data_IF_933277824179
#
_entry.id   IF_933277824179
#
_cell.length_a   1.000
_cell.length_b   1.000
_cell.length_c   1.000
_cell.angle_alpha   90.00
_cell.angle_beta   90.00
_cell.angle_gamma   90.00
#
_symmetry.space_group_name_H-M   'P 1'
#
loop_
_entity.id
_entity.type
_entity.pdbx_description
1 polymer ?
#
# COMPACT_ATOMS: atom_id res chain seq x y z
N UNK A 1 -67.53 -6.33 -51.17
CA UNK A 1 -65.94 -6.63 -50.95
C UNK A 1 -65.67 -7.09 -49.30
N UNK A 2 -65.42 -8.69 -49.67
CA UNK A 2 -64.93 -9.60 -48.55
C UNK A 2 -64.11 -9.48 -47.47
N UNK A 3 -64.85 -9.26 -45.75
CA UNK A 3 -64.37 -8.74 -44.79
C UNK A 3 -63.35 -9.74 -44.41
N UNK A 4 -63.17 -10.98 -45.14
CA UNK A 4 -62.04 -12.30 -45.12
C UNK A 4 -60.87 -11.57 -45.62
N UNK A 5 -60.93 -10.66 -46.83
CA UNK A 5 -59.44 -10.45 -46.94
C UNK A 5 -59.20 -9.25 -46.21
N UNK A 6 -59.92 -8.53 -45.70
CA UNK A 6 -59.29 -7.47 -44.77
C UNK A 6 -58.80 -7.95 -43.24
N UNK A 7 -59.00 -9.04 -42.68
CA UNK A 7 -58.43 -9.43 -41.99
C UNK A 7 -57.16 -9.90 -42.05
N UNK A 8 -57.28 -10.81 -43.02
CA UNK A 8 -56.16 -11.34 -43.63
C UNK A 8 -54.65 -10.22 -44.30
N UNK A 9 -54.66 -9.15 -44.03
CA UNK A 9 -54.38 -8.24 -44.78
C UNK A 9 -53.88 -7.43 -43.07
N UNK A 10 -54.49 -7.92 -42.71
CA UNK A 10 -54.04 -6.94 -41.14
C UNK A 10 -53.07 -7.92 -40.33
N UNK A 11 -52.87 -9.57 -40.19
CA UNK A 11 -52.44 -10.34 -39.84
C UNK A 11 -51.03 -10.40 -40.45
N UNK A 12 -50.59 -10.33 -41.80
CA UNK A 12 -49.62 -9.98 -42.50
C UNK A 12 -49.15 -8.75 -42.04
N UNK A 13 -49.41 -7.46 -41.92
CA UNK A 13 -48.84 -6.32 -41.56
C UNK A 13 -48.05 -6.78 -40.30
N UNK A 14 -48.29 -7.01 -39.32
CA UNK A 14 -48.19 -7.35 -37.62
C UNK A 14 -47.19 -8.51 -38.10
N UNK A 15 -47.00 -9.41 -39.07
CA UNK A 15 -45.77 -9.99 -39.06
C UNK A 15 -44.90 -9.04 -39.57
N UNK A 16 -44.75 -8.36 -40.40
CA UNK A 16 -43.66 -7.84 -40.98
C UNK A 16 -43.19 -6.61 -40.14
N UNK A 17 -43.56 -6.00 -38.94
CA UNK A 17 -43.03 -5.30 -37.60
C UNK A 17 -42.32 -6.09 -36.48
N UNK A 18 -42.88 -7.29 -36.60
CA UNK A 18 -42.30 -7.53 -35.61
C UNK A 18 -40.83 -7.86 -35.67
N UNK A 19 -39.71 -7.89 -36.92
CA UNK A 19 -38.61 -7.98 -36.95
C UNK A 19 -37.63 -6.94 -37.17
N UNK A 20 -37.77 -6.64 -36.41
CA UNK A 20 -36.39 -5.19 -35.66
C UNK A 20 -35.52 -6.57 -34.99
N UNK A 21 -34.87 -7.19 -36.16
CA UNK A 21 -33.61 -7.60 -35.17
C UNK A 21 -32.62 -6.49 -35.23
N UNK A 22 -32.91 -5.65 -34.67
CA UNK A 22 -31.28 -5.06 -34.41
C UNK A 22 -31.03 -6.00 -33.33
N UNK A 23 -29.72 -6.88 -33.99
CA UNK A 23 -28.73 -7.66 -33.82
C UNK A 23 -28.02 -6.36 -32.63
N UNK A 24 -28.77 -6.47 -31.21
CA UNK A 24 -27.69 -5.66 -29.79
C UNK A 24 -26.26 -7.08 -29.89
N UNK A 25 -25.42 -6.65 -30.93
CA UNK A 25 -23.89 -7.70 -30.83
C UNK A 25 -24.04 -6.31 -29.46
N UNK A 26 -23.78 -7.67 -28.17
CA UNK A 26 -23.13 -7.67 -26.67
C UNK A 26 -21.81 -7.57 -27.26
N UNK A 27 -21.33 -7.02 -28.06
CA UNK A 27 -19.47 -7.13 -28.16
C UNK A 27 -18.90 -7.19 -26.20
N UNK A 28 -18.94 -8.73 -25.77
CA UNK A 28 -18.31 -8.80 -24.62
C UNK A 28 -17.15 -8.79 -25.34
N UNK A 29 -16.57 -7.84 -25.33
CA UNK A 29 -14.91 -7.68 -25.03
C UNK A 29 -14.42 -8.22 -23.80
N UNK A 30 -13.92 -9.46 -23.74
CA UNK A 30 -13.40 -10.04 -22.51
C UNK A 30 -12.63 -9.14 -22.49
N UNK A 31 -12.40 -8.24 -21.48
CA UNK A 31 -11.56 -7.75 -21.01
C UNK A 31 -10.65 -8.57 -20.86
N UNK A 32 -9.19 -8.09 -21.24
CA UNK A 32 -7.82 -8.79 -21.50
C UNK A 32 -7.61 -8.78 -19.54
N UNK A 33 -7.08 -9.72 -19.03
CA UNK A 33 -6.88 -9.70 -17.59
C UNK A 33 -5.44 -8.88 -17.82
N UNK A 34 -5.27 -7.78 -17.08
CA UNK A 34 -4.00 -7.47 -16.47
C UNK A 34 -2.89 -8.68 -16.27
N UNK A 35 -1.55 -8.60 -16.78
CA UNK A 35 -0.56 -9.30 -16.13
C UNK A 35 -0.28 -9.01 -14.79
N UNK A 36 0.15 -10.52 -14.33
CA UNK A 36 0.47 -10.04 -12.77
C UNK A 36 1.60 -8.89 -12.21
N UNK A 37 2.57 -8.89 -13.46
CA UNK A 37 3.07 -7.95 -13.15
C UNK A 37 2.93 -6.64 -12.84
N UNK A 38 1.55 -6.35 -14.13
CA UNK A 38 0.84 -5.08 -13.80
C UNK A 38 0.21 -4.73 -12.13
N UNK A 39 -0.60 -5.79 -11.89
CA UNK A 39 -0.85 -5.66 -10.85
C UNK A 39 -0.14 -5.49 -9.54
N UNK A 40 1.31 -6.18 -9.51
CA UNK A 40 2.00 -6.24 -8.78
C UNK A 40 2.61 -4.51 -8.45
N UNK A 41 3.13 -4.00 -9.34
CA UNK A 41 3.29 -2.62 -9.56
C UNK A 41 1.99 -1.93 -9.29
N UNK A 42 0.76 -2.18 -9.50
CA UNK A 42 0.16 -1.28 -8.88
C UNK A 42 -0.70 -1.19 -7.58
N UNK A 43 0.22 -2.55 -6.96
CA UNK A 43 -0.40 -2.81 -5.48
C UNK A 43 0.70 -2.01 -4.70
N UNK A 44 1.90 -2.35 -5.43
CA UNK A 44 2.89 -1.83 -4.27
C UNK A 44 2.87 -0.05 -4.26
N UNK A 45 2.46 0.55 -5.48
CA UNK A 45 1.69 2.00 -5.65
C UNK A 45 0.96 1.93 -4.12
N UNK A 46 -0.44 1.52 -4.26
CA UNK A 46 -1.36 1.47 -3.20
C UNK A 46 -0.98 1.44 -1.93
N UNK A 47 0.23 0.88 -1.69
CA UNK A 47 1.00 0.38 0.01
C UNK A 47 1.93 1.32 -0.41
N UNK A 48 2.44 2.02 -1.17
CA UNK A 48 3.39 3.12 -0.35
C UNK A 48 2.77 4.56 -0.44
N UNK A 49 1.71 4.80 -1.58
CA UNK A 49 0.40 5.88 -0.69
C UNK A 49 0.07 5.84 0.81
N UNK A 50 -0.49 4.19 0.87
CA UNK A 50 -1.07 3.89 2.42
C UNK A 50 0.23 4.14 3.01
N UNK A 51 1.70 4.03 2.85
CA UNK A 51 2.48 4.25 4.13
C UNK A 51 3.11 5.33 4.22
N UNK A 52 2.99 6.25 3.35
CA UNK A 52 2.99 7.71 2.97
C UNK A 52 2.06 8.75 4.00
N UNK A 53 1.02 7.86 3.39
CA UNK A 53 -0.46 8.05 4.32
C UNK A 53 -0.12 8.54 6.41
N UNK A 54 0.49 7.04 6.24
CA UNK A 54 0.67 6.70 7.54
C UNK A 54 1.63 7.33 8.32
N UNK A 55 2.54 7.79 7.58
CA UNK A 55 4.04 8.80 7.95
C UNK A 55 3.41 10.25 8.32
N UNK A 56 2.87 10.64 7.70
CA UNK A 56 2.17 12.00 7.50
C UNK A 56 1.52 12.40 8.75
N UNK A 57 0.53 11.38 9.22
CA UNK A 57 -0.41 11.20 10.68
C UNK A 57 0.60 11.12 11.69
N UNK A 58 1.48 10.22 11.78
CA UNK A 58 2.76 10.01 12.54
C UNK A 58 3.27 11.62 13.15
N UNK A 59 4.42 12.39 11.69
CA UNK A 59 4.91 13.46 11.53
C UNK A 59 4.15 14.38 12.43
N UNK A 60 2.59 14.51 11.86
CA UNK A 60 1.61 15.77 12.20
C UNK A 60 1.97 15.67 13.50
N UNK A 61 1.15 14.43 14.12
CA UNK A 61 0.89 14.38 15.71
C UNK A 61 1.92 14.76 16.62
N UNK A 62 3.34 14.42 16.24
CA UNK A 62 4.52 14.56 17.19
C UNK A 62 5.17 16.25 16.62
N UNK A 63 4.54 16.73 15.89
CA UNK A 63 5.05 18.10 15.02
C UNK A 63 6.24 17.71 14.65
N UNK A 64 7.08 16.84 14.19
CA UNK A 64 8.46 16.35 13.82
C UNK A 64 8.63 16.97 12.77
N UNK A 65 10.08 17.31 12.30
CA UNK A 65 11.00 17.63 11.62
C UNK A 65 11.45 16.59 10.80
N UNK A 66 11.49 16.63 10.10
CA UNK A 66 12.69 15.23 9.33
C UNK A 66 13.28 15.78 8.40
N UNK A 67 13.18 16.62 7.70
CA UNK A 67 13.92 17.41 6.68
C UNK A 67 15.71 16.89 6.95
N UNK A 68 16.04 16.77 7.43
CA UNK A 68 17.45 16.77 7.98
C UNK A 68 18.28 15.54 8.61
N UNK A 69 17.14 14.51 8.21
CA UNK A 69 17.40 12.87 8.78
C UNK A 69 17.39 11.91 7.10
N UNK A 70 18.00 11.47 7.22
CA UNK A 70 18.10 10.24 6.34
C UNK A 70 16.96 9.15 6.83
N UNK A 71 16.53 8.63 6.14
CA UNK A 71 15.64 7.48 5.96
C UNK A 71 16.15 6.10 5.94
N UNK A 72 15.90 5.12 6.73
CA UNK A 72 16.43 3.72 6.68
C UNK A 72 15.76 2.64 6.48
N UNK A 73 15.71 1.73 5.91
CA UNK A 73 14.56 0.59 5.97
C UNK A 73 15.46 -0.83 6.31
N UNK A 74 14.86 -1.85 6.52
CA UNK A 74 15.63 -3.06 7.44
C UNK A 74 16.14 -3.38 6.45
N UNK A 75 16.23 -3.19 5.16
CA UNK A 75 17.32 -4.07 3.95
C UNK A 75 18.32 -3.14 4.12
N UNK A 76 18.34 -2.06 4.19
CA UNK A 76 19.36 -1.05 4.29
C UNK A 76 20.42 -1.49 5.50
N UNK A 77 19.81 -1.78 6.47
CA UNK A 77 20.63 -2.38 7.89
C UNK A 77 21.20 -4.26 7.06
N UNK A 78 20.94 -4.56 6.86
CA UNK A 78 21.41 -6.20 6.41
C UNK A 78 23.10 -6.43 6.55
N UNK A 79 23.58 -7.15 6.99
CA UNK A 79 24.58 -7.36 6.74
C UNK A 79 25.00 -8.46 6.00
N UNK A 80 26.38 -8.40 5.05
CA UNK A 80 26.19 -8.81 4.00
C UNK A 80 26.98 -9.96 4.37
N UNK A 81 26.77 -11.19 3.54
CA UNK A 81 27.70 -12.91 3.85
C UNK A 81 28.87 -12.58 3.82
N UNK A 82 29.81 -12.92 5.51
CA UNK A 82 31.45 -12.89 5.12
C UNK A 82 31.61 -11.11 5.87
N UNK A 83 30.36 -10.28 6.69
CA UNK A 83 30.75 -9.46 7.01
C UNK A 83 30.97 -9.94 8.98
N UNK A 84 31.75 -9.59 9.49
CA UNK A 84 32.17 -9.57 10.77
C UNK A 84 30.83 -8.78 12.09
N UNK A 85 30.25 -10.15 12.64
CA UNK A 85 28.51 -9.52 13.37
C UNK A 85 29.63 -8.33 14.84
N UNK A 86 30.66 -8.97 15.39
CA UNK A 86 31.08 -8.02 16.08
C UNK A 86 31.70 -6.39 15.77
N UNK A 87 31.42 -6.06 14.56
CA UNK A 87 31.92 -4.69 14.05
C UNK A 87 31.03 -3.82 13.67
N UNK A 88 29.42 -4.48 13.91
CA UNK A 88 28.40 -3.38 13.15
C UNK A 88 27.27 -3.87 14.55
N UNK A 89 27.81 -3.48 15.53
CA UNK A 89 26.77 -3.76 16.52
C UNK A 89 25.71 -2.31 16.11
N UNK A 90 25.63 -0.98 15.65
CA UNK A 90 25.08 -0.21 15.60
C UNK A 90 24.14 -0.69 14.64
N UNK A 91 24.36 -1.33 13.42
CA UNK A 91 23.36 -1.98 12.76
C UNK A 91 22.05 -2.96 13.02
N UNK A 92 23.46 -3.67 13.90
CA UNK A 92 22.69 -4.83 14.58
C UNK A 92 20.99 -4.16 15.76
N UNK A 93 21.95 -3.23 16.11
CA UNK A 93 20.98 -2.76 17.17
C UNK A 93 19.65 -1.68 17.21
N UNK A 94 20.19 -0.85 15.55
CA UNK A 94 19.20 -0.41 14.72
C UNK A 94 18.03 -1.66 14.06
N UNK A 95 18.37 -2.77 13.66
CA UNK A 95 17.70 -3.66 12.72
C UNK A 95 16.82 -4.41 14.01
N UNK A 96 16.49 -4.37 15.32
CA UNK A 96 16.66 -4.90 15.78
C UNK A 96 14.73 -4.39 16.14
N UNK A 97 14.65 -2.58 15.82
CA UNK A 97 14.10 -2.19 15.89
C UNK A 97 12.86 -2.12 15.30
N UNK A 98 13.12 -2.78 13.85
CA UNK A 98 12.21 -3.68 12.72
C UNK A 98 11.10 -4.95 13.02
N UNK A 99 11.42 -5.38 14.44
CA UNK A 99 10.53 -6.68 14.53
C UNK A 99 9.29 -6.33 15.03
N UNK A 100 8.37 -7.05 15.33
CA UNK A 100 6.96 -7.01 15.34
C UNK A 100 5.81 -6.63 14.09
N UNK A 101 4.33 -5.70 14.54
CA UNK A 101 3.71 -5.76 14.04
C UNK A 101 3.46 -4.27 13.93
N UNK A 102 2.86 -3.99 12.75
CA UNK A 102 2.41 -2.44 12.81
C UNK A 102 1.23 -2.61 11.39
N UNK A 103 0.59 -1.00 11.50
CA UNK A 103 -0.19 -0.64 10.81
C UNK A 103 0.41 0.30 9.32
N UNK A 104 1.04 -0.28 8.63
CA UNK A 104 1.85 0.14 7.79
C UNK A 104 3.68 0.26 7.67
N UNK A 105 4.07 0.50 7.23
CA UNK A 105 5.74 0.92 7.22
C UNK A 105 6.64 1.47 8.96
N UNK A 106 6.86 0.54 9.37
CA UNK A 106 7.90 0.93 10.20
C UNK A 106 8.97 1.34 9.94
N UNK A 107 9.88 2.79 9.96
CA UNK A 107 10.45 3.61 9.90
C UNK A 107 11.56 4.39 10.34
N UNK A 108 13.03 4.38 9.90
CA UNK A 108 13.65 4.85 11.00
C UNK A 108 14.26 6.48 9.66
N UNK A 109 14.44 6.75 11.21
CA UNK A 109 14.93 8.82 10.67
C UNK A 109 16.43 8.26 11.38
N UNK A 110 17.52 8.68 10.96
CA UNK A 110 18.85 8.89 11.24
C UNK A 110 19.19 10.55 10.92
N UNK A 111 19.67 11.52 12.13
CA UNK A 111 20.12 12.60 11.50
C UNK A 111 21.48 12.34 11.52
N UNK A 112 21.97 13.01 10.12
CA UNK A 112 23.16 12.56 9.62
C UNK A 112 24.16 11.39 9.43
N UNK A 113 22.70 10.39 9.01
CA UNK A 113 22.97 8.82 8.73
C UNK A 113 23.86 8.06 9.80
N UNK A 114 24.64 6.70 9.65
CA UNK A 114 25.16 6.33 10.53
C UNK A 114 26.07 6.80 11.51
N UNK A 115 26.79 7.76 10.61
CA UNK A 115 27.90 8.35 11.72
C UNK A 115 26.75 9.30 12.52
N UNK A 116 25.68 9.23 12.26
CA UNK A 116 25.02 10.38 13.33
C UNK A 116 24.97 9.66 14.71
N UNK A 117 24.48 10.73 15.20
CA UNK A 117 24.11 10.60 17.02
C UNK A 117 22.66 10.60 17.39
N UNK A 118 21.52 11.13 16.66
CA UNK A 118 20.04 10.91 16.77
C UNK A 118 19.30 10.51 16.26
N UNK A 119 18.30 9.98 16.63
CA UNK A 119 17.59 9.26 15.36
C UNK A 119 15.85 9.51 15.78
N UNK A 120 14.89 8.89 15.01
CA UNK A 120 13.96 8.54 15.51
C UNK A 120 13.24 7.31 14.99
N UNK A 121 12.71 6.71 15.71
CA UNK A 121 12.04 5.20 14.62
C UNK A 121 10.52 5.68 14.90
N UNK A 122 9.81 5.57 13.74
CA UNK A 122 8.20 5.78 13.44
C UNK A 122 7.59 4.60 13.56
N UNK A 123 6.74 4.58 13.98
CA UNK A 123 5.60 3.67 13.47
C UNK A 123 4.45 3.70 13.93
N UNK A 124 3.26 3.12 13.37
CA UNK A 124 1.73 3.02 13.99
C UNK A 124 1.61 1.92 14.59
N UNK A 125 1.01 1.81 15.37
CA UNK A 125 0.64 0.18 16.40
C UNK A 125 -0.91 -0.13 15.50
N UNK A 126 -0.90 -1.81 15.71
CA UNK A 126 -2.02 -2.24 14.72
C UNK A 126 -3.62 -1.77 15.42
N UNK A 127 -3.77 -1.43 16.39
CA UNK A 127 -4.76 -0.86 17.38
C UNK A 127 -4.71 1.14 16.35
N UNK A 128 -3.74 1.76 16.09
CA UNK A 128 -3.98 2.58 15.44
C UNK A 128 -3.33 3.89 16.18
N UNK A 129 -2.77 3.46 17.33
CA UNK A 129 -2.18 4.42 18.03
C UNK A 129 -0.64 4.88 17.54
N UNK A 130 0.08 6.08 17.53
CA UNK A 130 1.24 6.68 16.63
C UNK A 130 2.36 6.25 17.63
N UNK A 131 3.02 6.16 17.61
CA UNK A 131 4.77 5.51 18.06
C UNK A 131 5.64 6.23 17.56
N UNK A 132 6.60 7.25 18.28
CA UNK A 132 7.65 7.47 18.57
C UNK A 132 8.97 7.30 19.21
N UNK A 133 10.05 6.36 18.73
CA UNK A 133 10.85 6.23 19.72
C UNK A 133 12.11 7.15 19.56
N UNK A 134 12.73 8.30 20.37
CA UNK A 134 13.76 9.25 20.14
C UNK A 134 15.24 7.91 20.13
N UNK A 135 15.77 7.79 19.69
CA UNK A 135 17.06 7.33 19.77
C UNK A 135 18.63 8.10 19.71
N UNK A 136 19.82 7.24 20.61
CA UNK A 136 20.58 8.32 20.35
C UNK A 136 21.67 6.91 20.27
N UNK A 137 22.81 7.41 19.46
CA UNK A 137 24.25 6.45 19.79
C UNK A 137 25.29 6.90 20.88
N UNK A 138 25.08 5.19 21.97
CA UNK A 138 25.70 5.43 22.88
C UNK A 138 26.99 4.53 22.28
N UNK A 139 28.11 5.13 22.23
CA UNK A 139 29.42 4.23 22.26
C UNK A 139 29.28 3.99 20.00
N UNK A 140 29.01 2.78 20.21
CA UNK A 140 29.02 1.75 18.80
C UNK A 140 27.38 1.61 18.33
N UNK A 141 26.10 1.78 20.06
CA UNK A 141 24.80 1.10 19.44
C UNK A 141 24.17 2.28 19.51
N UNK A 142 23.02 1.62 18.60
CA UNK A 142 22.01 2.91 18.73
C UNK A 142 20.65 2.01 20.26
N UNK A 143 20.63 3.27 20.88
CA UNK A 143 19.72 3.13 22.34
C UNK A 143 18.52 3.83 22.49
N UNK A 144 17.15 3.08 22.39
CA UNK A 144 15.95 4.14 22.78
C UNK A 144 16.13 4.85 24.14
N UNK A 145 15.96 5.55 23.81
CA UNK A 145 16.19 7.11 24.72
C UNK A 145 14.98 7.23 25.67
N UNK A 146 13.84 7.10 24.66
CA UNK A 146 11.86 7.79 24.96
C UNK A 146 11.66 7.24 24.15
N UNK A 147 10.29 6.85 24.49
CA UNK A 147 8.85 6.34 23.89
C UNK A 147 7.69 6.84 24.19
N UNK A 148 7.37 7.76 23.20
CA UNK A 148 5.91 8.79 23.26
C UNK A 148 5.22 7.70 22.44
N UNK A 149 4.11 7.91 22.94
CA UNK A 149 2.76 7.10 21.92
C UNK A 149 1.52 8.00 21.86
N UNK A 150 0.97 8.51 21.32
CA UNK A 150 -0.30 9.49 20.77
C UNK A 150 -1.39 8.86 20.15
N UNK A 151 -2.37 8.93 20.92
CA UNK A 151 -3.83 8.12 20.77
C UNK A 151 -4.22 8.58 19.52
N UNK A 152 -4.46 8.12 17.92
CA UNK A 152 -4.46 8.26 16.87
C UNK A 152 -5.99 7.07 16.64
N UNK A 153 -6.34 7.45 15.10
CA UNK A 153 -6.72 6.46 14.24
C UNK A 153 -5.64 5.18 13.70
N UNK A 154 -7.03 4.07 13.23
CA UNK A 154 -6.25 3.21 12.43
C UNK A 154 -6.72 3.61 11.44
N UNK A 155 -5.31 3.54 10.32
CA UNK A 155 -5.38 4.05 8.60
C UNK A 155 -5.59 2.88 7.99
N UNK A 156 -6.87 2.10 7.27
CA UNK A 156 -7.14 1.11 6.63
C UNK A 156 -6.79 1.23 5.10
N UNK A 157 -5.59 0.40 4.85
CA UNK A 157 -5.52 -0.23 3.19
C UNK A 157 -7.03 -0.24 2.80
N UNK A 158 -7.25 -0.34 1.63
CA UNK A 158 -7.94 -0.79 0.56
C UNK A 158 -7.83 -1.78 0.11
N UNK A 159 -8.83 -2.81 0.31
CA UNK A 159 -8.48 -4.21 -0.20
C UNK A 159 -8.51 -4.20 -1.53
N UNK A 160 -6.94 -4.63 -2.50
CA UNK A 160 -6.80 -4.59 -3.35
C UNK A 160 -7.42 -5.73 -4.26
N UNK A 161 -8.00 -5.61 -5.38
CA UNK A 161 -8.49 -6.86 -5.98
C UNK A 161 -7.83 -7.27 -6.93
N UNK A 162 -7.65 -8.58 -6.57
CA UNK A 162 -6.44 -9.36 -7.60
C UNK A 162 -6.99 -10.46 -8.22
N UNK A 163 -8.63 -10.54 -8.06
CA UNK A 163 -9.04 -11.24 -8.90
C UNK A 163 -9.19 -10.46 -10.81
N UNK A 164 -9.02 -9.16 -10.83
CA UNK A 164 -9.08 -8.51 -11.82
C UNK A 164 -7.38 -9.22 -12.84
N UNK A 165 -6.73 -9.79 -11.89
CA UNK A 165 -5.13 -9.82 -12.73
C UNK A 165 -5.36 -11.36 -13.41
N UNK A 166 -4.25 -11.42 -14.46
CA UNK A 166 -4.35 -12.63 -14.97
C UNK A 166 -3.67 -13.96 -14.16
N UNK A 167 -4.32 -14.96 -14.38
CA UNK A 167 -3.62 -16.46 -14.03
C UNK A 167 -2.07 -16.21 -14.38
N UNK A 168 -1.10 -16.84 -14.21
CA UNK A 168 0.08 -16.99 -15.11
C UNK A 168 -0.16 -18.01 -16.16
#
# INVERSE_FOLDING_TARGET
MNKKFSNLLLISIILIYGVNNETVFANSVKEEKPPKSVCIEEFEKEYQEFNNKVLKDIVKSFNLDLSEYQEFISDDLMLKVGEKLNDHSDKMSLQSLFVGSSNGSRRLFLKSGLEGKEGYFLYKKIDGNNVKKKLSKIGEVWVVMSVDEKKAKKIRIKRFNWDKCSEN
#
